data_IF_521824269079
#
_entry.id   IF_521824269079
#
_cell.length_a   1.000
_cell.length_b   1.000
_cell.length_c   1.000
_cell.angle_alpha   90.00
_cell.angle_beta   90.00
_cell.angle_gamma   90.00
#
_symmetry.space_group_name_H-M   'P 1'
#
loop_
_entity.id
_entity.type
_entity.pdbx_description
1 polymer ?
#
# COMPACT_ATOMS: atom_id res chain seq x y z
N UNK A 1 -1.30 -15.61 13.02
CA UNK A 1 -2.65 -15.31 14.33
C UNK A 1 -1.34 -14.27 15.20
N UNK A 2 -0.29 -14.55 15.08
CA UNK A 2 0.56 -13.04 15.82
C UNK A 2 0.79 -11.93 15.04
N UNK A 3 0.79 -12.27 13.88
CA UNK A 3 1.08 -10.74 13.45
C UNK A 3 0.39 -9.76 13.78
N UNK A 4 -0.92 -9.74 13.93
CA UNK A 4 -1.92 -9.14 14.66
C UNK A 4 -2.18 -8.78 16.08
N UNK A 5 -1.47 -9.34 16.78
CA UNK A 5 -1.01 -9.21 18.52
C UNK A 5 -0.38 -7.69 18.48
N UNK A 6 0.93 -7.79 17.28
CA UNK A 6 2.23 -6.88 17.66
C UNK A 6 1.91 -5.52 17.04
N UNK A 7 0.04 -5.57 16.54
CA UNK A 7 -0.40 -3.55 15.59
C UNK A 7 -1.06 -2.99 17.06
N UNK A 8 -1.19 -3.44 18.56
CA UNK A 8 -1.97 -2.33 19.00
C UNK A 8 -0.91 -0.97 19.43
N UNK A 9 -0.88 -0.35 18.81
CA UNK A 9 -0.83 1.18 18.81
C UNK A 9 -1.02 1.87 17.77
N UNK A 10 -0.82 3.00 17.68
CA UNK A 10 -1.01 3.66 16.36
C UNK A 10 -0.66 3.55 15.29
N UNK A 11 -0.99 2.86 13.90
CA UNK A 11 -0.27 2.03 13.15
C UNK A 11 -0.15 2.91 12.07
N UNK A 12 0.28 2.83 10.94
CA UNK A 12 0.12 3.60 9.35
C UNK A 12 0.58 2.29 8.42
N UNK A 13 0.21 1.74 7.39
CA UNK A 13 0.08 1.24 7.13
C UNK A 13 -0.18 1.98 5.25
N UNK A 14 0.47 2.06 4.54
CA UNK A 14 1.20 2.99 3.69
C UNK A 14 0.34 1.93 2.07
N UNK A 15 0.05 1.63 1.86
CA UNK A 15 -0.87 0.69 0.57
C UNK A 15 -1.48 1.49 -0.59
N UNK A 16 -0.25 1.57 -1.62
CA UNK A 16 -0.67 1.08 -3.30
C UNK A 16 -1.37 2.47 -4.12
N UNK A 17 -1.47 2.18 -5.03
CA UNK A 17 -1.67 2.23 -6.35
C UNK A 17 -3.00 2.82 -6.65
N UNK A 18 -4.14 2.45 -5.71
CA UNK A 18 -5.73 2.47 -6.29
C UNK A 18 -6.49 2.89 -4.85
N UNK A 19 -7.43 4.15 -4.41
CA UNK A 19 -8.34 3.96 -3.91
C UNK A 19 -8.83 2.68 -3.05
N UNK A 20 -9.10 1.69 -4.40
CA UNK A 20 -9.68 0.28 -4.29
C UNK A 20 -8.73 0.03 -3.16
N UNK A 21 -7.29 -0.57 -3.11
CA UNK A 21 -6.65 -1.07 -2.87
C UNK A 21 -6.89 -0.75 -1.34
N UNK A 22 -6.43 0.32 -0.80
CA UNK A 22 -6.83 1.02 0.47
C UNK A 22 -8.05 0.76 1.26
N UNK A 23 -8.98 0.69 0.12
CA UNK A 23 -10.15 0.63 0.63
C UNK A 23 -10.41 -0.61 1.48
N UNK A 24 -10.10 -2.17 0.41
CA UNK A 24 -9.86 -3.27 0.59
C UNK A 24 -9.07 -4.13 1.86
N UNK A 25 -7.92 -2.61 1.98
CA UNK A 25 -7.02 -3.20 3.19
C UNK A 25 -7.43 -3.17 4.52
N UNK A 26 -8.01 -1.75 4.74
CA UNK A 26 -9.07 -1.35 5.56
C UNK A 26 -10.40 -1.84 5.90
N UNK A 27 -10.92 -2.60 5.66
CA UNK A 27 -12.25 -3.53 5.36
C UNK A 27 -11.48 -5.04 5.76
N UNK A 28 -10.56 -5.29 5.41
CA UNK A 28 -9.63 -6.18 5.63
C UNK A 28 -9.62 -5.81 7.50
N UNK A 29 -9.04 -4.68 7.44
CA UNK A 29 -8.85 -4.82 8.93
C UNK A 29 -9.66 -4.51 9.79
N UNK A 30 -10.99 -3.76 9.56
CA UNK A 30 -12.31 -4.03 10.21
C UNK A 30 -12.60 -5.33 10.72
N UNK A 31 -12.68 -6.06 9.75
CA UNK A 31 -13.48 -7.61 9.58
C UNK A 31 -12.33 -8.13 10.93
N UNK A 32 -11.03 -8.32 10.68
CA UNK A 32 -10.71 -9.11 11.39
C UNK A 32 -10.26 -8.31 12.97
N UNK A 33 -10.79 -7.17 13.05
CA UNK A 33 -10.82 -6.62 14.20
C UNK A 33 -12.17 -6.69 15.13
N UNK A 34 -13.29 -7.29 13.84
CA UNK A 34 -14.79 -6.95 14.81
C UNK A 34 -14.84 -8.09 15.77
N UNK A 35 -14.51 -9.02 15.88
CA UNK A 35 -14.26 -9.92 16.75
C UNK A 35 -13.76 -9.76 17.84
N UNK A 36 -12.32 -9.22 18.01
CA UNK A 36 -11.53 -8.88 19.12
C UNK A 36 -11.05 -8.12 19.71
N UNK A 37 -11.32 -7.04 19.13
CA UNK A 37 -11.31 -5.21 19.13
C UNK A 37 -11.43 -4.09 19.09
N UNK A 38 -11.83 -3.40 19.84
CA UNK A 38 -12.47 -2.02 19.10
C UNK A 38 -11.21 -1.09 18.56
N UNK A 39 -10.63 -1.79 17.34
CA UNK A 39 -9.69 -0.95 16.58
C UNK A 39 -10.41 -0.31 15.61
N UNK A 40 -9.91 0.59 15.49
CA UNK A 40 -10.95 1.96 14.72
C UNK A 40 -9.63 2.31 13.36
N UNK A 41 -10.11 1.23 12.33
CA UNK A 41 -9.53 1.43 10.96
C UNK A 41 -10.15 3.08 10.05
N UNK A 42 -8.84 3.61 9.25
CA UNK A 42 -9.55 4.40 8.56
C UNK A 42 -8.59 4.63 7.02
N UNK A 43 -9.57 4.34 6.23
CA UNK A 43 -8.64 4.30 4.74
C UNK A 43 -8.58 6.11 4.24
N UNK A 44 -7.33 6.81 3.84
CA UNK A 44 -7.42 7.87 3.57
C UNK A 44 -6.67 7.72 2.23
N UNK A 45 -7.04 8.48 0.93
CA UNK A 45 -6.62 8.42 -0.48
C UNK A 45 -7.33 9.72 -1.29
N UNK A 46 -6.62 9.44 -2.33
CA UNK A 46 -7.00 11.11 -3.41
C UNK A 46 -8.44 10.80 -3.74
N UNK A 47 -8.89 12.14 -3.87
CA UNK A 47 -10.22 12.70 -4.87
C UNK A 47 -11.51 11.64 -3.84
N UNK A 48 -11.40 11.67 -2.56
CA UNK A 48 -12.46 11.95 -1.94
C UNK A 48 -12.65 13.25 -0.89
N UNK A 49 -13.78 13.15 0.00
CA UNK A 49 -13.45 14.85 0.44
C UNK A 49 -12.54 14.82 1.60
N UNK A 50 -11.86 15.94 1.41
CA UNK A 50 -10.30 16.02 2.47
C UNK A 50 -11.01 16.20 4.11
N UNK A 51 -12.51 17.19 4.16
CA UNK A 51 -12.97 17.52 5.56
C UNK A 51 -13.35 16.09 5.99
N UNK A 52 -14.22 15.21 5.32
CA UNK A 52 -14.76 13.82 6.24
C UNK A 52 -13.41 12.93 6.18
N UNK A 53 -12.02 13.38 5.57
CA UNK A 53 -11.02 12.41 6.35
C UNK A 53 -10.33 13.34 7.41
N UNK A 54 -10.15 14.62 7.15
CA UNK A 54 -9.72 15.07 8.79
C UNK A 54 -10.57 14.98 9.92
N UNK A 55 -12.02 15.27 9.77
CA UNK A 55 -12.89 14.74 10.87
C UNK A 55 -13.06 13.48 11.02
N UNK A 56 -12.53 12.48 10.63
CA UNK A 56 -12.33 11.23 10.70
C UNK A 56 -11.23 11.15 11.43
N UNK A 57 -10.07 11.65 11.42
CA UNK A 57 -8.74 11.48 11.63
C UNK A 57 -8.31 12.23 13.18
N UNK A 58 -9.95 13.38 13.54
CA UNK A 58 -9.79 13.57 14.35
C UNK A 58 -10.14 12.77 16.18
N UNK A 59 -10.64 11.73 15.36
CA UNK A 59 -11.34 10.79 16.40
C UNK A 59 -9.97 9.80 16.58
N UNK A 60 -9.88 9.19 17.69
CA UNK A 60 -9.12 8.36 17.98
C UNK A 60 -9.11 6.82 16.35
N UNK A 61 -8.25 7.14 15.95
CA UNK A 61 -7.64 6.16 14.29
C UNK A 61 -6.68 5.15 14.92
N UNK A 62 -6.74 3.91 15.16
CA UNK A 62 -5.59 2.89 15.64
C UNK A 62 -4.80 2.38 14.18
N UNK A 63 -5.69 2.46 13.06
CA UNK A 63 -4.89 2.24 12.29
C UNK A 63 -5.33 3.19 10.92
N UNK A 64 -4.19 3.58 10.65
CA UNK A 64 -4.28 4.05 8.94
C UNK A 64 -3.87 3.82 7.60
N UNK A 65 -4.98 3.39 6.88
CA UNK A 65 -4.62 2.79 5.16
C UNK A 65 -4.85 4.06 4.63
N UNK A 66 -3.70 4.21 3.62
CA UNK A 66 -3.91 5.69 2.53
C UNK A 66 -2.52 5.45 1.36
N UNK A 67 -2.66 6.51 0.58
CA UNK A 67 -1.95 6.31 -0.95
C UNK A 67 -1.06 7.71 -0.16
N UNK A 68 0.76 7.74 -0.61
CA UNK A 68 1.72 8.33 -0.24
C UNK A 68 1.01 9.86 -0.18
N UNK A 69 0.70 10.07 -1.70
CA UNK A 69 0.26 11.91 -1.68
C UNK A 69 -0.86 12.12 -0.13
N UNK A 70 -1.52 11.95 -0.52
CA UNK A 70 -2.86 12.14 0.63
C UNK A 70 -2.34 12.22 1.90
N UNK A 71 -1.68 10.91 2.49
CA UNK A 71 -0.73 11.03 3.87
C UNK A 71 0.06 12.01 3.75
N UNK A 72 0.92 12.28 3.01
CA UNK A 72 1.65 13.95 3.01
C UNK A 72 0.89 15.25 2.93
N UNK A 73 -0.48 14.96 2.33
CA UNK A 73 -1.20 16.51 2.55
C UNK A 73 -1.94 16.40 3.93
N UNK A 74 -1.95 15.43 4.66
CA UNK A 74 -2.58 15.26 6.29
C UNK A 74 -1.48 15.90 6.59
N UNK A 75 -0.10 15.18 6.61
CA UNK A 75 0.78 15.37 7.43
C UNK A 75 1.38 17.20 7.10
N UNK A 76 1.46 17.43 6.11
CA UNK A 76 1.41 19.09 6.11
C UNK A 76 0.77 19.94 6.42
N UNK A 77 -0.42 19.32 6.41
CA UNK A 77 -1.57 20.44 6.77
C UNK A 77 -1.67 19.78 8.41
N UNK A 78 -0.52 19.11 8.96
CA UNK A 78 -1.09 18.98 10.62
C UNK A 78 -2.40 18.37 11.22
N UNK A 79 -2.98 17.94 10.05
CA UNK A 79 -4.62 17.38 10.21
C UNK A 79 -4.31 15.61 11.01
N UNK A 80 -3.11 14.84 10.49
CA UNK A 80 -2.52 13.74 11.02
C UNK A 80 -1.51 14.18 11.50
N UNK A 81 -1.73 13.36 13.31
CA UNK A 81 -0.78 13.52 13.95
C UNK A 81 0.23 12.65 14.03
N UNK A 82 1.48 12.21 13.60
CA UNK A 82 2.05 11.12 13.26
C UNK A 82 3.48 10.66 14.42
N UNK A 83 3.22 11.92 15.38
CA UNK A 83 4.31 11.41 16.26
C UNK A 83 4.27 10.15 17.34
N UNK A 84 3.37 9.46 17.00
CA UNK A 84 2.66 8.46 17.97
C UNK A 84 2.45 7.01 17.10
N UNK A 85 3.16 7.07 15.79
CA UNK A 85 3.57 5.82 15.14
C UNK A 85 4.31 4.93 16.07
N UNK A 86 3.81 3.98 16.22
CA UNK A 86 4.84 2.46 16.48
C UNK A 86 4.81 1.84 15.14
N UNK A 87 4.16 1.43 14.19
CA UNK A 87 4.41 0.48 13.07
C UNK A 87 4.51 1.30 11.86
N UNK A 88 4.96 1.42 10.98
CA UNK A 88 5.07 1.65 9.45
C UNK A 88 5.08 0.40 8.76
N UNK A 89 4.03 0.17 7.58
CA UNK A 89 3.95 -0.89 6.69
C UNK A 89 3.45 -0.39 5.56
N UNK A 90 4.72 -1.10 4.86
CA UNK A 90 5.25 -0.65 3.00
C UNK A 90 4.69 -1.46 2.83
N UNK A 91 3.59 -1.77 1.64
CA UNK A 91 2.53 -2.80 0.67
C UNK A 91 3.05 -2.61 -0.57
N UNK A 92 3.36 -3.28 -1.28
CA UNK A 92 3.18 -3.56 -2.62
C UNK A 92 4.75 -2.13 -3.16
N UNK A 93 5.50 -2.52 -2.18
CA UNK A 93 6.92 -1.43 -2.70
C UNK A 93 7.27 -1.04 -4.06
N UNK A 94 7.23 -2.21 -4.82
CA UNK A 94 7.69 -2.35 -6.24
C UNK A 94 7.33 -2.07 -7.17
N UNK A 95 5.94 -2.09 -7.15
CA UNK A 95 4.68 -1.09 -7.63
C UNK A 95 4.62 0.07 -7.31
N UNK A 96 4.72 0.78 -5.79
CA UNK A 96 5.40 2.21 -5.29
C UNK A 96 6.09 3.07 -6.12
N UNK A 97 7.12 2.32 -6.27
CA UNK A 97 8.50 2.46 -7.00
C UNK A 97 8.35 2.87 -8.63
N UNK A 98 7.59 1.76 -9.33
CA UNK A 98 7.21 1.91 -10.77
C UNK A 98 5.88 3.35 -11.01
N UNK A 99 5.35 3.23 -9.84
CA UNK A 99 4.93 5.06 -10.19
C UNK A 99 5.20 6.25 -9.66
N UNK A 100 6.91 6.27 -9.30
CA UNK A 100 7.27 7.10 -8.85
C UNK A 100 7.45 7.40 -7.54
N UNK A 101 6.56 7.14 -6.52
CA UNK A 101 6.65 7.24 -4.89
C UNK A 101 7.73 6.71 -3.96
N UNK A 102 8.72 6.74 -4.72
CA UNK A 102 10.04 6.64 -3.92
C UNK A 102 10.32 7.74 -3.17
N UNK A 103 10.12 9.31 -3.55
CA UNK A 103 10.90 10.21 -3.15
C UNK A 103 9.50 10.68 -1.58
N UNK A 104 8.09 10.10 -2.03
CA UNK A 104 7.26 10.64 -1.04
C UNK A 104 7.38 9.58 0.23
N UNK A 105 7.74 8.38 -0.20
CA UNK A 105 7.79 7.71 0.57
C UNK A 105 8.45 7.72 1.68
N UNK A 106 10.09 8.20 0.85
CA UNK A 106 10.93 8.25 1.79
C UNK A 106 10.88 9.89 2.64
N UNK A 107 10.19 10.90 2.13
CA UNK A 107 9.60 11.88 2.98
C UNK A 107 8.77 11.43 3.99
N UNK A 108 7.74 10.67 4.12
CA UNK A 108 7.23 10.25 5.25
C UNK A 108 7.80 9.65 6.06
N UNK A 109 8.70 8.52 6.04
CA UNK A 109 9.47 8.02 6.52
C UNK A 109 10.36 8.97 7.36
N UNK A 110 11.19 10.08 6.82
CA UNK A 110 11.93 10.70 7.54
C UNK A 110 11.27 11.60 8.63
N UNK A 111 9.41 11.96 8.65
CA UNK A 111 8.61 12.89 9.52
C UNK A 111 8.35 11.72 10.44
N UNK A 112 8.56 10.61 10.37
CA UNK A 112 7.89 9.50 11.11
C UNK A 112 9.20 9.21 12.87
N UNK A 113 8.44 8.90 13.84
CA UNK A 113 9.36 9.06 15.27
C UNK A 113 10.38 7.30 15.07
N UNK A 114 11.54 8.09 15.38
CA UNK A 114 13.01 7.23 15.19
C UNK A 114 12.80 5.91 15.81
N UNK A 115 11.56 5.56 16.50
CA UNK A 115 11.53 4.43 17.81
C UNK A 115 10.31 3.69 17.00
N UNK A 116 10.03 3.03 15.83
CA UNK A 116 9.25 2.72 14.88
C UNK A 116 9.47 1.55 14.52
N UNK A 117 8.80 0.26 14.26
CA UNK A 117 8.20 -0.77 13.47
C UNK A 117 8.37 -0.67 12.48
N UNK A 118 9.12 -1.02 11.17
CA UNK A 118 9.21 -0.79 9.73
C UNK A 118 8.89 -2.39 9.25
N UNK A 119 8.14 -2.67 8.53
CA UNK A 119 7.71 -3.74 7.56
C UNK A 119 7.80 -3.39 6.40
N UNK A 120 8.11 -3.85 5.09
CA UNK A 120 8.24 -4.45 3.48
C UNK A 120 7.74 -5.18 3.43
N UNK A 121 6.75 -4.78 2.55
CA UNK A 121 6.02 -6.26 1.54
C UNK A 121 6.25 -5.73 0.03
N UNK A 122 6.75 -6.31 -1.19
CA UNK A 122 7.11 -6.16 -2.26
C UNK A 122 6.92 -7.74 -2.73
N UNK A 123 6.32 -8.00 -4.13
CA UNK A 123 6.57 -9.06 -5.13
C UNK A 123 8.06 -9.18 -5.70
N UNK A 124 8.15 -8.28 -5.89
CA UNK A 124 9.64 -8.04 -6.52
C UNK A 124 10.96 -7.38 -5.37
N UNK A 125 11.88 -7.64 -5.49
CA UNK A 125 13.16 -6.42 -4.72
C UNK A 125 14.21 -6.13 -5.78
N UNK A 126 13.46 -5.17 -6.65
CA UNK A 126 14.64 -4.42 -7.76
C UNK A 126 15.72 -3.71 -6.71
N UNK A 127 16.81 -2.95 -6.89
CA UNK A 127 17.85 -2.68 -6.28
C UNK A 127 17.58 -1.52 -5.90
N UNK A 128 16.73 -0.43 -5.98
CA UNK A 128 16.24 0.91 -5.22
C UNK A 128 14.95 0.38 -4.17
N UNK A 129 14.30 -0.75 -4.50
CA UNK A 129 13.83 -1.61 -3.25
C UNK A 129 14.87 -2.03 -1.72
N UNK A 130 15.96 -2.73 -2.30
CA UNK A 130 16.75 -3.39 -1.58
C UNK A 130 17.54 -2.30 -1.24
N UNK A 131 17.69 -0.56 -1.63
CA UNK A 131 18.29 0.11 -0.72
C UNK A 131 17.17 0.88 -0.26
N UNK A 132 16.34 1.17 -0.78
CA UNK A 132 15.50 1.63 0.99
C UNK A 132 15.23 0.63 2.07
N UNK A 133 15.38 -0.63 2.07
CA UNK A 133 15.49 -1.88 3.31
C UNK A 133 16.66 -1.34 3.90
N UNK A 134 18.17 -1.58 3.19
CA UNK A 134 19.02 -0.98 3.90
C UNK A 134 19.07 0.08 4.97
N UNK A 135 18.09 0.94 4.21
CA UNK A 135 18.22 2.61 4.74
C UNK A 135 17.54 2.56 5.61
N UNK A 136 16.51 1.87 6.34
CA UNK A 136 15.42 2.19 6.62
C UNK A 136 14.86 1.02 7.87
N UNK A 137 15.65 -0.15 7.06
CA UNK A 137 14.92 -1.17 8.23
C UNK A 137 16.18 -1.63 8.70
N UNK A 138 16.60 -1.78 10.25
CA UNK A 138 17.08 -1.96 11.45
C UNK A 138 17.50 -3.93 11.64
N UNK A 139 18.30 -4.64 11.12
CA UNK A 139 18.63 -5.88 11.59
C UNK A 139 17.14 -6.57 10.70
N UNK A 140 16.62 -6.50 9.89
CA UNK A 140 14.93 -6.76 9.51
C UNK A 140 15.48 -8.74 9.45
N UNK A 141 14.50 -9.29 9.91
CA UNK A 141 14.15 -10.59 9.58
C UNK A 141 13.35 -10.76 8.04
N UNK A 142 14.25 -11.49 7.29
CA UNK A 142 13.76 -11.57 5.77
C UNK A 142 13.07 -13.08 5.56
N UNK A 143 11.93 -12.60 5.03
CA UNK A 143 11.18 -13.72 4.83
C UNK A 143 10.68 -13.67 3.15
N UNK A 144 11.25 -14.85 2.60
CA UNK A 144 11.05 -15.44 1.09
C UNK A 144 10.55 -16.99 1.02
N UNK A 145 8.72 -16.38 0.02
CA UNK A 145 8.09 -17.01 -0.39
C UNK A 145 8.62 -17.54 -1.73
N UNK A 146 9.03 -18.53 -1.53
CA UNK A 146 9.42 -19.21 -2.82
C UNK A 146 8.35 -19.24 -3.67
N UNK A 147 8.08 -18.91 -4.80
CA UNK A 147 6.95 -19.29 -5.59
C UNK A 147 6.93 -20.48 -6.33
N UNK A 148 5.98 -21.71 -6.05
CA UNK A 148 6.32 -22.80 -6.55
C UNK A 148 5.37 -22.76 -7.96
N UNK A 149 6.29 -22.66 -8.95
CA UNK A 149 6.17 -23.01 -10.30
C UNK A 149 4.71 -23.79 -10.53
N UNK A 150 3.58 -23.32 -10.08
CA UNK A 150 2.46 -24.30 -10.95
C UNK A 150 2.47 -23.53 -12.21
N UNK A 151 3.28 -23.82 -13.32
CA UNK A 151 3.31 -23.92 -14.37
C UNK A 151 1.09 -24.38 -14.77
N UNK A 152 0.63 -23.70 -14.22
CA UNK A 152 -0.63 -23.91 -15.06
C UNK A 152 -0.72 -23.00 -15.97
N UNK A 153 -0.53 -23.44 -17.21
CA UNK A 153 -0.61 -22.28 -18.95
C UNK A 153 -1.87 -22.62 -18.31
N UNK A 154 -3.14 -22.23 -18.19
CA UNK A 154 -4.55 -21.90 -18.05
C UNK A 154 -4.71 -20.97 -18.93
N UNK A 155 -4.18 -20.10 -19.91
CA UNK A 155 -4.36 -18.95 -20.52
C UNK A 155 -3.50 -19.60 -21.69
N UNK A 156 -4.00 -19.29 -22.71
CA UNK A 156 -3.45 -19.31 -23.85
C UNK A 156 -3.39 -17.85 -24.62
N UNK A 157 -1.88 -17.49 -24.49
CA UNK A 157 -1.51 -16.15 -24.86
C UNK A 157 -1.83 -16.36 -26.62
N UNK A 158 -1.75 -15.52 -27.36
CA UNK A 158 -1.78 -15.03 -28.93
C UNK A 158 -1.59 -13.80 -29.09
N UNK A 159 -1.00 -13.72 -30.31
CA UNK A 159 -0.50 -12.12 -30.86
C UNK A 159 -0.78 -12.07 -32.38
N UNK A 160 -1.35 -11.09 -32.64
CA UNK A 160 -1.51 -10.79 -33.83
C UNK A 160 -0.70 -9.42 -34.55
N UNK A 161 -0.04 -9.25 -35.32
CA UNK A 161 0.64 -8.25 -35.73
C UNK A 161 -0.07 -7.57 -36.79
N UNK A 162 -0.11 -6.08 -36.14
CA UNK A 162 -1.30 -5.04 -37.12
C UNK A 162 -0.77 -3.70 -37.21
N UNK A 163 -0.46 -3.45 -37.77
CA UNK A 163 -0.44 -1.83 -38.07
C UNK A 163 -1.24 -0.75 -37.23
N UNK A 164 -0.47 0.31 -36.89
CA UNK A 164 -1.34 0.86 -35.67
C UNK A 164 -2.71 1.52 -36.24
N UNK A 165 -2.66 2.08 -36.86
CA UNK A 165 -4.32 2.62 -37.35
C UNK A 165 -4.98 1.48 -37.66
N UNK A 166 -5.25 -0.06 -37.39
CA UNK A 166 -5.87 -1.22 -38.17
C UNK A 166 -6.21 -1.42 -36.44
N UNK A 167 -5.20 -1.13 -34.94
CA UNK A 167 -5.35 -1.71 -34.19
C UNK A 167 -7.15 -2.25 -33.67
N UNK A 168 -7.58 -0.75 -34.18
CA UNK A 168 -9.12 -0.71 -33.46
C UNK A 168 -9.97 -1.68 -34.06
N UNK A 169 -9.94 -1.91 -35.42
CA UNK A 169 -10.32 -2.97 -36.30
C UNK A 169 -10.12 -4.15 -36.47
N UNK A 170 -9.19 -4.64 -35.89
CA UNK A 170 -8.57 -5.62 -35.65
C UNK A 170 -9.08 -6.17 -34.05
N UNK A 171 -9.56 -5.40 -33.36
CA UNK A 171 -9.72 -5.67 -32.06
C UNK A 171 -11.41 -5.68 -32.16
N UNK A 172 -12.30 -5.02 -32.64
CA UNK A 172 -13.54 -5.51 -32.99
C UNK A 172 -13.93 -6.61 -33.26
N UNK A 173 -13.01 -7.23 -34.48
CA UNK A 173 -13.28 -8.22 -35.28
C UNK A 173 -13.30 -9.61 -34.07
N UNK A 174 -11.95 -9.32 -33.25
CA UNK A 174 -11.35 -10.42 -32.66
C UNK A 174 -12.85 -10.51 -31.17
N UNK A 175 -13.62 -9.45 -31.05
CA UNK A 175 -14.53 -9.25 -30.15
C UNK A 175 -15.64 -9.34 -30.66
N UNK A 176 -15.94 -9.45 -31.79
CA UNK A 176 -17.52 -10.07 -32.58
C UNK A 176 -17.13 -11.42 -33.05
N UNK A 177 -16.91 -12.27 -32.37
CA UNK A 177 -16.63 -13.39 -32.75
C UNK A 177 -16.77 -14.49 -31.20
#
# INVERSE_FOLDING_TARGET
>A
YEIVRSLVGSEMCIRDRTRELATQVADSFKSYSAESTNLRTLAIYGGTDFRNQISSLKRKTDIVVGTPGRIMDHIRQGTFKINNISCLVLDEADEMLKMGFLEDIEWIIDKLPDNKQMVLFSATMPNEIRNIAKKYLNDPAEILIKSVKKETQLITQRYINVQRHHKLDALKRILEI
#
